data_IF_172415149384
#
_entry.id   IF_172415149384
#
_cell.length_a   1.000
_cell.length_b   1.000
_cell.length_c   1.000
_cell.angle_alpha   90.00
_cell.angle_beta   90.00
_cell.angle_gamma   90.00
#
_symmetry.space_group_name_H-M   'P 1'
#
loop_
_entity.id
_entity.type
_entity.pdbx_description
1 polymer ?
#
# COMPACT_ATOMS: atom_id res chain seq x y z
N UNK A 1 -71.74 -66.84 -20.56
CA UNK A 1 -71.51 -66.33 -22.17
C UNK A 1 -71.64 -64.98 -22.36
N UNK A 2 -70.74 -64.32 -21.66
CA UNK A 2 -70.61 -62.96 -22.36
C UNK A 2 -69.17 -62.46 -21.82
N UNK A 3 -68.18 -62.40 -23.08
CA UNK A 3 -66.87 -61.73 -22.36
C UNK A 3 -67.05 -60.13 -22.24
N UNK A 4 -66.35 -59.32 -21.01
CA UNK A 4 -67.05 -57.99 -21.01
C UNK A 4 -65.53 -57.51 -21.09
N UNK A 5 -64.59 -57.00 -22.19
CA UNK A 5 -63.64 -56.34 -22.36
C UNK A 5 -63.25 -55.13 -20.96
N UNK A 6 -62.18 -55.26 -20.27
CA UNK A 6 -62.06 -53.82 -19.81
C UNK A 6 -60.44 -53.34 -20.29
N UNK A 7 -60.92 -51.87 -21.09
CA UNK A 7 -60.49 -50.89 -21.62
C UNK A 7 -59.25 -50.53 -20.43
N UNK A 8 -58.15 -50.85 -20.80
CA UNK A 8 -56.92 -50.03 -19.66
C UNK A 8 -57.18 -48.58 -20.08
N UNK A 9 -56.80 -47.53 -19.29
CA UNK A 9 -56.52 -46.20 -19.14
C UNK A 9 -55.26 -45.60 -19.84
N UNK A 10 -55.28 -44.85 -21.07
CA UNK A 10 -54.23 -44.16 -21.31
C UNK A 10 -53.71 -43.72 -20.65
N UNK A 11 -52.26 -43.41 -20.66
CA UNK A 11 -51.19 -42.90 -20.26
C UNK A 11 -50.91 -41.22 -20.64
N UNK A 12 -51.37 -39.81 -19.43
CA UNK A 12 -51.05 -39.08 -19.61
C UNK A 12 -50.06 -38.44 -19.70
N UNK A 13 -49.37 -38.21 -20.44
CA UNK A 13 -48.19 -37.58 -20.76
C UNK A 13 -48.53 -36.34 -19.79
N UNK A 14 -47.84 -36.27 -18.40
CA UNK A 14 -47.84 -35.14 -16.92
C UNK A 14 -46.10 -34.44 -17.29
N UNK A 15 -45.84 -33.56 -18.64
CA UNK A 15 -44.94 -32.76 -18.52
C UNK A 15 -44.65 -32.23 -16.88
N UNK A 16 -43.25 -32.54 -16.53
CA UNK A 16 -43.30 -31.97 -15.22
C UNK A 16 -43.30 -30.59 -15.26
N UNK A 17 -43.98 -29.91 -14.45
CA UNK A 17 -44.01 -28.39 -14.04
C UNK A 17 -43.14 -27.87 -13.54
N UNK A 18 -42.22 -27.16 -14.38
CA UNK A 18 -40.78 -26.57 -14.03
C UNK A 18 -41.09 -25.83 -12.77
N UNK A 19 -41.13 -26.29 -11.83
CA UNK A 19 -40.69 -25.29 -10.34
C UNK A 19 -40.12 -23.81 -10.65
N UNK A 20 -40.94 -22.87 -10.45
CA UNK A 20 -40.38 -21.56 -11.23
C UNK A 20 -40.04 -20.65 -9.66
N UNK A 21 -38.28 -20.90 -9.87
CA UNK A 21 -37.76 -20.66 -8.73
C UNK A 21 -38.01 -19.26 -8.33
N UNK A 22 -37.79 -18.47 -6.94
CA UNK A 22 -38.61 -17.24 -6.60
C UNK A 22 -37.78 -16.23 -7.40
N UNK A 23 -38.31 -15.17 -7.60
CA UNK A 23 -37.72 -14.09 -8.60
C UNK A 23 -36.89 -13.13 -7.69
N UNK A 24 -35.83 -12.87 -8.08
CA UNK A 24 -34.88 -11.82 -7.29
C UNK A 24 -35.25 -10.27 -7.55
N UNK A 25 -35.71 -9.63 -6.12
CA UNK A 25 -35.86 -8.12 -5.91
C UNK A 25 -34.58 -7.38 -6.70
N UNK A 26 -35.16 -6.45 -7.25
CA UNK A 26 -34.18 -5.81 -8.15
C UNK A 26 -34.16 -4.02 -6.98
N UNK A 27 -33.17 -3.25 -7.35
CA UNK A 27 -33.14 -2.13 -7.14
C UNK A 27 -33.87 -1.31 -8.06
N UNK A 28 -34.90 -0.55 -8.33
CA UNK A 28 -35.57 0.29 -9.29
C UNK A 28 -34.49 1.02 -10.08
N UNK A 29 -34.69 0.84 -11.35
CA UNK A 29 -33.51 1.65 -12.29
C UNK A 29 -32.51 1.06 -13.18
N UNK A 30 -31.87 0.02 -11.79
CA UNK A 30 -30.75 -0.32 -11.95
C UNK A 30 -30.01 -1.20 -13.25
N UNK A 31 -30.85 -2.31 -13.81
CA UNK A 31 -30.88 -2.67 -14.84
C UNK A 31 -30.97 -1.67 -16.39
N UNK A 32 -31.63 -1.12 -16.26
CA UNK A 32 -31.74 0.08 -17.33
C UNK A 32 -30.77 1.13 -17.10
N UNK A 33 -30.12 1.43 -16.15
CA UNK A 33 -28.81 2.30 -15.62
C UNK A 33 -27.50 1.42 -16.61
N UNK A 34 -27.29 0.47 -15.97
CA UNK A 34 -26.62 -0.68 -16.54
C UNK A 34 -26.43 -1.06 -17.61
N UNK A 35 -27.38 -1.24 -18.56
CA UNK A 35 -27.57 -1.39 -19.97
C UNK A 35 -27.14 -0.23 -20.78
N UNK A 36 -28.16 0.85 -20.55
CA UNK A 36 -27.42 2.43 -21.02
C UNK A 36 -25.72 2.75 -21.21
N UNK A 37 -25.46 2.32 -20.06
CA UNK A 37 -23.54 2.75 -20.08
C UNK A 37 -22.93 1.57 -20.32
N UNK A 38 -23.35 0.45 -20.40
CA UNK A 38 -22.60 -0.44 -21.69
C UNK A 38 -22.72 -0.35 -23.23
N UNK A 39 -23.62 0.70 -23.33
CA UNK A 39 -24.16 1.13 -24.66
C UNK A 39 -25.18 0.02 -25.48
N UNK A 40 -25.95 -1.03 -24.30
CA UNK A 40 -26.22 -2.15 -24.75
C UNK A 40 -27.70 -1.84 -25.39
N UNK A 41 -28.64 -2.43 -26.70
CA UNK A 41 -30.08 -2.43 -26.78
C UNK A 41 -30.76 -3.46 -25.88
N UNK A 42 -31.58 -3.77 -25.74
CA UNK A 42 -32.76 -4.15 -25.10
C UNK A 42 -32.72 -5.57 -25.41
N UNK A 43 -31.93 -6.28 -26.99
CA UNK A 43 -31.99 -7.45 -27.73
C UNK A 43 -30.88 -7.85 -27.13
N UNK A 44 -29.62 -7.05 -28.03
CA UNK A 44 -27.97 -7.10 -27.22
C UNK A 44 -28.20 -7.77 -25.49
N UNK A 45 -28.99 -7.00 -24.81
CA UNK A 45 -28.61 -7.83 -23.36
C UNK A 45 -29.26 -8.56 -23.23
N UNK A 46 -30.64 -8.93 -23.56
CA UNK A 46 -31.45 -10.61 -24.10
C UNK A 46 -30.50 -11.55 -24.53
N UNK A 47 -29.43 -11.30 -25.38
CA UNK A 47 -28.95 -12.56 -26.35
C UNK A 47 -28.74 -13.29 -25.96
N UNK A 48 -29.27 -14.52 -26.24
CA UNK A 48 -29.12 -16.00 -25.93
C UNK A 48 -29.62 -16.46 -24.29
N UNK A 49 -30.26 -15.76 -24.06
CA UNK A 49 -30.65 -16.28 -22.49
C UNK A 49 -32.18 -15.65 -21.78
N UNK A 50 -32.57 -14.61 -22.03
CA UNK A 50 -33.96 -14.06 -22.75
C UNK A 50 -34.50 -13.24 -23.35
N UNK A 51 -35.73 -13.17 -23.77
CA UNK A 51 -36.38 -12.24 -25.13
C UNK A 51 -35.71 -10.62 -24.78
N UNK A 52 -36.19 -9.51 -25.73
CA UNK A 52 -36.13 -7.91 -25.33
C UNK A 52 -37.32 -7.31 -24.68
N UNK A 53 -38.21 -7.97 -24.88
CA UNK A 53 -39.83 -8.11 -24.07
C UNK A 53 -39.51 -8.29 -22.65
N UNK A 54 -39.02 -9.42 -22.00
CA UNK A 54 -38.56 -9.62 -21.00
C UNK A 54 -37.79 -9.12 -20.23
N UNK A 55 -36.56 -8.62 -20.88
CA UNK A 55 -35.57 -7.41 -20.28
C UNK A 55 -36.24 -6.31 -19.83
N UNK A 56 -37.06 -5.64 -21.14
CA UNK A 56 -38.06 -4.51 -20.72
C UNK A 56 -39.03 -4.62 -19.36
N UNK A 57 -39.35 -5.96 -19.14
CA UNK A 57 -40.35 -5.73 -18.14
C UNK A 57 -39.80 -5.92 -16.84
N UNK A 58 -37.97 -6.58 -16.97
CA UNK A 58 -37.61 -6.39 -15.65
C UNK A 58 -36.88 -4.71 -15.21
N UNK A 59 -36.67 -4.55 -16.54
CA UNK A 59 -35.84 -2.98 -16.08
C UNK A 59 -37.50 -1.84 -15.91
N UNK A 60 -38.76 -2.27 -15.95
CA UNK A 60 -39.80 -1.70 -15.17
C UNK A 60 -40.31 -1.98 -14.13
N UNK A 61 -39.72 -2.66 -13.73
CA UNK A 61 -40.23 -3.78 -12.38
C UNK A 61 -41.43 -4.64 -12.36
N UNK A 62 -41.47 -4.37 -13.34
CA UNK A 62 -43.02 -5.77 -13.74
C UNK A 62 -42.90 -7.01 -13.62
N UNK A 63 -41.82 -7.41 -13.80
CA UNK A 63 -41.53 -8.68 -13.55
C UNK A 63 -39.64 -9.29 -12.73
N UNK A 64 -39.75 -9.82 -11.71
CA UNK A 64 -38.67 -10.30 -11.37
C UNK A 64 -37.69 -11.18 -11.93
N UNK A 65 -36.51 -11.06 -12.50
CA UNK A 65 -35.66 -12.22 -13.06
C UNK A 65 -34.93 -13.14 -11.79
N UNK A 66 -35.34 -14.73 -12.51
CA UNK A 66 -34.78 -15.43 -11.89
C UNK A 66 -32.95 -14.98 -11.54
N UNK A 67 -32.22 -15.80 -10.87
CA UNK A 67 -30.85 -15.45 -10.34
C UNK A 67 -29.99 -15.81 -11.55
N UNK A 68 -30.31 -17.18 -12.50
CA UNK A 68 -29.90 -17.12 -13.74
C UNK A 68 -29.64 -16.05 -14.71
N UNK A 69 -31.08 -15.29 -14.61
CA UNK A 69 -31.40 -14.31 -15.57
C UNK A 69 -30.56 -13.27 -15.64
N UNK A 70 -30.35 -12.72 -13.99
CA UNK A 70 -29.41 -11.44 -12.69
C UNK A 70 -27.81 -11.63 -13.40
N UNK A 71 -27.61 -12.77 -13.17
CA UNK A 71 -25.84 -13.50 -13.33
C UNK A 71 -25.84 -13.10 -14.68
N UNK A 72 -26.47 -13.27 -15.71
CA UNK A 72 -26.87 -13.16 -17.20
C UNK A 72 -26.13 -11.73 -17.82
N UNK A 73 -26.97 -10.80 -17.04
CA UNK A 73 -27.53 -9.39 -17.23
C UNK A 73 -26.05 -8.69 -16.51
N UNK A 74 -25.78 -9.10 -15.29
CA UNK A 74 -24.50 -8.99 -14.32
C UNK A 74 -23.10 -9.04 -15.86
N UNK A 75 -23.16 -9.51 -15.89
CA UNK A 75 -22.09 -10.42 -17.26
C UNK A 75 -21.87 -9.81 -18.42
N UNK A 76 -22.82 -9.43 -18.74
CA UNK A 76 -23.37 -9.00 -20.37
C UNK A 76 -22.97 -7.13 -20.31
N UNK A 77 -23.45 -6.80 -18.99
CA UNK A 77 -23.13 -5.32 -18.48
C UNK A 77 -21.78 -4.95 -17.67
N UNK A 78 -21.02 -5.80 -17.54
CA UNK A 78 -19.84 -5.82 -16.67
C UNK A 78 -19.77 -5.20 -15.48
N UNK A 79 -21.28 -5.04 -14.75
CA UNK A 79 -21.71 -4.89 -13.06
C UNK A 79 -21.59 -6.26 -12.23
N UNK A 80 -21.49 -6.13 -11.08
CA UNK A 80 -21.55 -7.01 -10.42
C UNK A 80 -22.82 -7.27 -9.46
N UNK A 81 -23.67 -8.69 -9.55
CA UNK A 81 -24.59 -8.61 -9.62
C UNK A 81 -25.59 -7.99 -8.39
N UNK A 82 -24.69 -7.72 -7.09
CA UNK A 82 -25.50 -6.87 -6.06
C UNK A 82 -25.67 -5.13 -6.32
N UNK A 83 -25.02 -4.67 -7.99
CA UNK A 83 -25.46 -4.05 -8.46
C UNK A 83 -26.65 -3.54 -8.64
N UNK A 84 -27.45 -4.76 -8.92
CA UNK A 84 -28.97 -5.10 -9.19
C UNK A 84 -29.63 -5.28 -8.07
N UNK A 85 -29.32 -5.91 -7.00
CA UNK A 85 -30.10 -6.11 -5.82
C UNK A 85 -30.49 -4.77 -5.44
N UNK A 86 -32.55 -5.48 -5.00
CA UNK A 86 -32.53 -4.17 -4.03
C UNK A 86 -32.59 -4.34 -1.88
N UNK A 87 -32.02 -3.74 -2.26
CA UNK A 87 -31.54 -3.52 -0.51
C UNK A 87 -32.59 -3.60 0.51
N UNK A 88 -32.46 -4.27 1.50
CA UNK A 88 -33.72 -4.41 2.26
C UNK A 88 -33.94 -3.20 3.26
N UNK A 89 -35.36 -2.84 3.18
CA UNK A 89 -35.84 -1.62 3.54
C UNK A 89 -35.53 -1.44 4.76
N UNK A 90 -34.66 -0.53 5.43
CA UNK A 90 -34.38 -0.64 6.46
C UNK A 90 -33.28 -0.32 7.46
N UNK A 91 -32.49 -0.65 6.56
CA UNK A 91 -30.86 -0.54 7.28
C UNK A 91 -29.96 -0.29 6.10
N UNK A 92 -30.62 1.23 5.52
CA UNK A 92 -29.19 1.00 4.52
C UNK A 92 -28.73 2.67 4.05
N UNK A 93 -29.21 3.68 4.69
CA UNK A 93 -28.48 5.14 4.67
C UNK A 93 -27.33 5.21 5.84
N UNK A 94 -27.38 4.71 7.45
CA UNK A 94 -26.39 5.20 7.95
C UNK A 94 -24.95 3.70 7.61
N UNK A 95 -25.21 2.88 7.60
CA UNK A 95 -24.49 1.75 7.21
C UNK A 95 -23.35 2.20 5.44
N UNK A 96 -24.47 2.40 4.83
CA UNK A 96 -23.64 3.07 3.47
C UNK A 96 -22.90 4.07 3.55
N UNK A 97 -23.66 4.89 4.10
CA UNK A 97 -22.55 6.58 4.67
C UNK A 97 -21.25 6.41 5.26
N UNK A 98 -21.73 5.25 6.47
CA UNK A 98 -20.19 4.89 7.31
C UNK A 98 -19.13 3.89 6.63
N UNK A 99 -19.44 3.57 5.24
CA UNK A 99 -18.61 3.11 4.67
C UNK A 99 -18.03 4.15 4.13
N UNK A 100 -18.49 4.96 3.09
CA UNK A 100 -17.88 5.96 2.53
C UNK A 100 -17.37 7.14 3.35
N UNK A 101 -17.41 7.12 4.99
CA UNK A 101 -16.61 7.59 5.73
C UNK A 101 -15.08 6.66 6.08
N UNK A 102 -15.65 5.58 6.36
CA UNK A 102 -14.64 4.69 6.24
C UNK A 102 -13.51 4.72 5.08
N UNK A 103 -14.05 4.93 3.80
CA UNK A 103 -12.87 5.06 2.63
C UNK A 103 -12.49 6.30 2.78
N UNK A 104 -13.39 7.88 3.39
CA UNK A 104 -12.41 9.21 3.36
C UNK A 104 -11.29 8.92 4.21
N UNK A 105 -11.72 8.17 5.43
CA UNK A 105 -10.70 8.22 6.31
C UNK A 105 -9.28 7.31 6.26
N UNK A 106 -10.00 6.47 5.54
CA UNK A 106 -8.33 5.32 4.73
C UNK A 106 -7.85 6.71 3.95
N UNK A 107 -8.37 7.02 2.80
CA UNK A 107 -7.23 8.04 1.85
C UNK A 107 -6.90 8.94 2.11
N UNK A 108 -7.43 9.78 3.32
CA UNK A 108 -6.86 10.90 4.27
C UNK A 108 -6.03 10.22 5.29
N UNK A 109 -5.71 9.09 5.29
CA UNK A 109 -4.75 8.63 6.27
C UNK A 109 -4.95 8.74 7.35
N UNK A 110 -6.53 8.86 8.11
CA UNK A 110 -6.38 9.02 9.19
C UNK A 110 -6.89 7.77 10.28
N UNK A 111 -5.95 6.78 10.24
CA UNK A 111 -5.87 5.28 10.48
C UNK A 111 -6.37 5.01 11.58
N UNK A 112 -6.10 5.86 12.71
CA UNK A 112 -6.64 5.42 14.22
C UNK A 112 -8.46 5.70 14.28
N UNK A 113 -8.74 6.74 13.57
CA UNK A 113 -10.50 7.20 13.51
C UNK A 113 -10.71 5.94 12.50
N UNK A 114 -9.95 5.38 11.49
CA UNK A 114 -10.70 4.36 10.44
C UNK A 114 -10.50 2.74 11.15
N UNK A 115 -9.89 2.56 11.54
CA UNK A 115 -9.32 1.39 12.27
C UNK A 115 -11.04 1.63 13.40
N UNK A 116 -11.09 2.60 14.47
CA UNK A 116 -12.43 2.74 15.03
C UNK A 116 -13.81 2.25 14.59
N UNK A 117 -13.52 2.72 13.87
CA UNK A 117 -15.03 2.97 12.52
C UNK A 117 -15.20 1.61 12.13
N UNK A 118 -14.37 1.22 11.66
CA UNK A 118 -14.26 -0.17 10.73
C UNK A 118 -14.81 -0.93 11.86
N UNK A 119 -14.19 -1.39 12.97
CA UNK A 119 -14.70 -2.25 13.79
C UNK A 119 -15.85 -2.26 14.36
N UNK A 120 -15.97 -0.71 14.45
CA UNK A 120 -18.06 -1.04 14.97
C UNK A 120 -18.52 -1.00 13.65
N UNK A 121 -18.23 -1.24 12.40
CA UNK A 121 -18.90 -1.65 11.38
C UNK A 121 -18.68 -2.70 11.82
N UNK A 122 -17.95 -3.47 11.92
CA UNK A 122 -17.79 -5.19 11.91
C UNK A 122 -18.86 -6.08 12.91
N UNK A 123 -18.86 -5.46 14.07
CA UNK A 123 -19.47 -5.55 15.36
C UNK A 123 -21.06 -5.38 15.20
N UNK A 124 -21.65 -4.24 14.57
CA UNK A 124 -22.85 -3.95 13.76
C UNK A 124 -23.69 -4.71 12.83
N UNK A 125 -22.77 -6.00 12.62
CA UNK A 125 -23.43 -7.29 11.78
C UNK A 125 -23.69 -6.49 10.49
N UNK A 126 -22.77 -6.16 9.57
CA UNK A 126 -22.58 -5.63 8.32
C UNK A 126 -23.47 -6.72 7.71
N UNK A 127 -24.25 -6.58 6.59
CA UNK A 127 -23.83 -7.68 5.12
C UNK A 127 -22.89 -8.22 4.41
N UNK A 128 -23.27 -9.75 4.67
CA UNK A 128 -22.17 -10.55 4.29
C UNK A 128 -21.57 -10.20 2.50
N UNK A 129 -22.03 -9.18 1.44
CA UNK A 129 -21.71 -8.14 0.89
C UNK A 129 -20.56 -7.36 1.54
N UNK A 130 -20.82 -6.47 2.04
CA UNK A 130 -20.33 -5.27 3.02
C UNK A 130 -18.52 -5.85 3.62
N UNK A 131 -18.47 -7.03 4.23
CA UNK A 131 -17.57 -7.36 4.96
C UNK A 131 -16.02 -7.44 4.24
N UNK A 132 -16.44 -7.62 2.79
CA UNK A 132 -14.88 -8.19 2.61
C UNK A 132 -14.43 -6.66 2.22
N UNK A 133 -15.54 -5.57 2.29
CA UNK A 133 -14.66 -4.55 1.77
C UNK A 133 -13.99 -3.46 3.12
N UNK A 134 -15.20 -3.85 3.85
CA UNK A 134 -14.74 -3.35 5.25
C UNK A 134 -13.69 -3.83 6.05
N UNK A 135 -13.60 -5.30 5.79
CA UNK A 135 -12.15 -5.60 6.11
C UNK A 135 -10.53 -5.39 5.14
N UNK A 136 -10.94 -5.29 3.85
CA UNK A 136 -9.97 -4.49 3.05
C UNK A 136 -9.42 -3.23 3.32
N UNK A 137 -10.73 -2.40 3.89
CA UNK A 137 -9.93 -1.03 4.28
C UNK A 137 -9.47 -1.05 5.78
N UNK A 138 -10.09 -1.93 6.68
CA UNK A 138 -9.31 -2.28 8.10
C UNK A 138 -7.98 -2.68 7.27
N UNK A 139 -7.67 -3.41 6.79
CA UNK A 139 -6.32 -4.46 6.71
C UNK A 139 -5.61 -2.90 5.96
N UNK A 140 -5.98 -1.87 5.55
CA UNK A 140 -5.27 -0.90 4.87
C UNK A 140 -5.11 0.21 6.19
N UNK A 141 -6.20 0.62 7.19
CA UNK A 141 -6.04 1.19 8.28
C UNK A 141 -4.86 0.79 8.82
N UNK A 142 -4.97 -0.35 9.39
CA UNK A 142 -3.69 -1.70 10.07
C UNK A 142 -2.16 -1.26 9.14
N UNK A 143 -2.19 -1.10 8.25
CA UNK A 143 -1.05 -0.99 7.67
C UNK A 143 -0.28 0.47 7.61
N UNK A 144 -1.38 1.38 7.59
CA UNK A 144 -1.26 2.72 7.84
C UNK A 144 -0.74 3.39 9.46
N UNK A 145 -1.52 2.22 10.37
CA UNK A 145 -1.07 2.57 11.73
C UNK A 145 -0.01 1.91 12.30
N UNK A 146 0.70 1.05 11.64
CA UNK A 146 1.72 0.22 12.05
C UNK A 146 1.76 -1.01 12.65
N UNK A 147 0.27 -1.85 11.83
CA UNK A 147 0.13 -2.99 12.74
C UNK A 147 0.01 -4.06 12.06
N UNK A 148 0.95 -4.38 11.59
CA UNK A 148 1.19 -5.64 9.92
C UNK A 148 0.43 -7.19 10.48
N UNK A 149 0.16 -7.25 11.44
CA UNK A 149 -0.04 -8.45 11.36
C UNK A 149 -2.02 -8.73 11.64
N UNK A 150 -2.41 -7.26 12.18
CA UNK A 150 -3.92 -7.25 12.14
C UNK A 150 -4.21 -7.27 10.42
N UNK A 151 -3.47 -6.45 9.91
CA UNK A 151 -3.80 -5.97 8.80
C UNK A 151 -3.50 -7.65 8.14
N UNK A 152 -2.85 -8.40 7.78
CA UNK A 152 -2.24 -9.64 7.17
C UNK A 152 -3.52 -10.67 7.64
N UNK A 153 -4.25 -10.37 8.31
CA UNK A 153 -5.61 -11.30 8.89
C UNK A 153 -6.75 -11.02 7.59
N UNK A 154 -7.18 -9.80 8.30
CA UNK A 154 -7.81 -8.83 7.69
C UNK A 154 -7.62 -9.10 6.08
N UNK A 155 -6.62 -9.14 5.52
CA UNK A 155 -6.23 -9.01 4.23
C UNK A 155 -6.47 -10.65 3.55
N UNK A 156 -5.97 -11.27 4.42
CA UNK A 156 -6.62 -12.76 3.66
C UNK A 156 -7.94 -13.18 3.94
N UNK A 157 -9.02 -12.75 4.91
CA UNK A 157 -10.35 -12.77 5.00
C UNK A 157 -10.87 -12.17 3.75
N UNK A 158 -10.54 -10.61 3.84
CA UNK A 158 -11.00 -10.31 2.50
C UNK A 158 -11.01 -10.63 0.85
N UNK A 159 -9.52 -11.12 0.83
CA UNK A 159 -9.08 -11.60 -0.37
C UNK A 159 -10.39 -13.70 -0.49
N UNK A 160 -10.07 -14.07 0.48
CA UNK A 160 -11.18 -14.83 0.07
C UNK A 160 -12.78 -14.65 -0.35
N UNK A 161 -13.33 -13.70 0.49
CA UNK A 161 -14.13 -12.87 0.50
C UNK A 161 -14.47 -12.52 -1.24
N UNK A 162 -13.58 -12.03 -1.33
CA UNK A 162 -13.41 -11.76 -3.38
C UNK A 162 -13.37 -12.84 -4.15
N UNK A 163 -12.65 -13.37 -4.04
CA UNK A 163 -12.57 -14.87 -4.95
C UNK A 163 -13.68 -15.55 -4.86
N UNK A 164 -14.25 -15.58 -3.99
CA UNK A 164 -15.93 -16.33 -3.38
C UNK A 164 -17.34 -15.28 -3.87
N UNK A 165 -17.01 -14.26 -3.96
CA UNK A 165 -17.80 -13.36 -5.16
C UNK A 165 -17.38 -13.41 -6.62
N UNK A 166 -16.20 -13.80 -6.77
CA UNK A 166 -16.10 -13.01 -8.09
C UNK A 166 -15.99 -12.03 -8.40
N UNK A 167 -15.20 -11.18 -7.63
CA UNK A 167 -14.98 -9.47 -7.75
C UNK A 167 -13.36 -9.70 -8.11
N UNK A 168 -13.27 -9.59 -9.79
CA UNK A 168 -12.36 -9.79 -9.81
C UNK A 168 -11.17 -7.96 -9.41
N UNK A 169 -11.81 -7.06 -9.56
CA UNK A 169 -11.04 -5.92 -9.17
C UNK A 169 -10.63 -5.84 -7.74
N UNK A 170 -11.54 -5.94 -6.94
CA UNK A 170 -11.17 -5.84 -5.86
C UNK A 170 -10.40 -7.08 -4.99
N UNK A 171 -10.16 -8.40 -5.82
CA UNK A 171 -9.37 -9.47 -5.80
C UNK A 171 -7.87 -8.93 -6.05
N UNK A 172 -7.94 -8.23 -7.25
CA UNK A 172 -6.71 -7.29 -7.31
C UNK A 172 -6.00 -6.54 -6.33
N UNK A 173 -6.66 -5.84 -6.08
CA UNK A 173 -6.57 -4.57 -5.22
C UNK A 173 -6.22 -5.21 -3.83
N UNK A 174 -6.95 -6.41 -3.38
CA UNK A 174 -7.03 -6.52 -2.42
C UNK A 174 -5.18 -7.36 -2.17
N UNK A 175 -5.11 -8.41 -3.24
CA UNK A 175 -3.61 -8.48 -3.44
C UNK A 175 -2.31 -8.18 -3.65
N UNK A 176 -2.65 -6.84 -4.12
CA UNK A 176 -2.08 -5.99 -4.29
C UNK A 176 -1.59 -5.15 -2.70
N UNK A 177 -2.39 -4.74 -2.55
CA UNK A 177 -2.31 -4.46 -0.43
C UNK A 177 -1.51 -5.89 0.14
N UNK A 178 -2.01 -6.68 0.11
CA UNK A 178 -0.93 -8.22 1.11
C UNK A 178 0.27 -7.62 0.26
N UNK A 179 0.53 -7.64 -1.44
CA UNK A 179 1.99 -6.99 -1.34
C UNK A 179 3.02 -5.83 -0.84
N UNK A 180 2.06 -5.13 -0.98
CA UNK A 180 2.85 -3.63 -0.12
C UNK A 180 2.66 -4.18 1.04
N UNK A 181 2.28 -4.94 2.00
CA UNK A 181 2.48 -5.31 3.47
C UNK A 181 3.59 -6.32 3.35
N UNK A 182 3.75 -7.18 2.18
CA UNK A 182 5.10 -8.13 2.05
C UNK A 182 6.12 -7.48 2.42
N UNK A 183 6.11 -6.29 1.56
CA UNK A 183 7.35 -5.10 1.13
C UNK A 183 7.48 -4.85 2.69
N UNK A 184 6.65 -3.95 3.20
CA UNK A 184 7.09 -3.20 4.39
C UNK A 184 7.04 -4.65 5.81
N UNK A 185 7.14 -5.40 5.87
CA UNK A 185 7.34 -6.45 6.97
C UNK A 185 8.66 -7.61 6.15
N UNK A 186 9.09 -6.78 5.20
CA UNK A 186 10.58 -7.64 4.24
C UNK A 186 10.00 -9.17 3.72
N UNK A 187 9.22 -9.44 3.65
CA UNK A 187 9.00 -10.99 3.59
C UNK A 187 8.83 -11.20 1.87
N UNK A 188 9.76 -12.22 1.32
CA UNK A 188 10.44 -11.88 -0.17
C UNK A 188 9.77 -12.79 -0.79
N UNK A 189 8.03 -12.90 -0.37
CA UNK A 189 7.14 -12.78 -1.74
C UNK A 189 6.59 -11.62 -2.07
N UNK A 190 6.88 -10.60 -1.95
CA UNK A 190 6.33 -9.36 -1.96
C UNK A 190 6.13 -9.42 -3.79
N UNK A 191 7.34 -9.89 -4.26
CA UNK A 191 7.21 -9.80 -5.85
C UNK A 191 6.28 -10.37 -6.74
N UNK A 192 6.09 -12.05 -6.14
CA UNK A 192 5.46 -12.72 -6.55
C UNK A 192 3.77 -12.36 -6.47
N UNK A 193 3.29 -11.56 -5.22
CA UNK A 193 2.20 -11.27 -4.91
C UNK A 193 1.83 -10.26 -5.39
N UNK A 194 2.80 -9.30 -5.81
CA UNK A 194 2.71 -8.02 -7.17
C UNK A 194 1.99 -8.00 -8.38
N UNK A 195 3.48 -9.60 -8.61
CA UNK A 195 3.27 -10.05 -10.19
C UNK A 195 1.86 -10.71 -10.02
N UNK A 196 1.02 -11.58 -9.08
CA UNK A 196 -0.11 -12.08 -9.15
C UNK A 196 -1.16 -11.02 -9.02
N UNK A 197 -0.94 -10.25 -8.16
CA UNK A 197 -2.11 -8.76 -8.52
C UNK A 197 -2.70 -8.50 -9.92
N UNK A 198 -1.17 -7.81 -10.39
CA UNK A 198 -0.80 -7.36 -11.78
C UNK A 198 -1.24 -8.49 -13.04
N UNK A 199 -1.40 -9.70 -12.69
CA UNK A 199 -2.15 -10.35 -13.69
C UNK A 199 -3.62 -10.84 -13.13
N UNK A 200 -3.61 -10.54 -12.04
CA UNK A 200 -5.18 -10.31 -11.92
C UNK A 200 -5.94 -9.11 -12.67
N UNK A 201 -5.37 -8.04 -12.35
CA UNK A 201 -5.80 -6.45 -13.38
C UNK A 201 -5.85 -6.94 -14.55
N UNK A 202 -5.20 -7.37 -15.52
CA UNK A 202 -5.00 -7.58 -16.59
C UNK A 202 -5.62 -8.48 -16.91
N UNK A 203 -6.20 -9.56 -16.30
CA UNK A 203 -7.44 -10.54 -17.28
C UNK A 203 -8.90 -9.43 -17.29
N UNK A 204 -8.67 -8.70 -16.30
CA UNK A 204 -10.27 -7.79 -16.45
C UNK A 204 -10.04 -7.01 -18.35
N UNK A 205 -11.80 -6.86 -18.22
CA UNK A 205 -11.71 -6.15 -19.62
C UNK A 205 -13.27 -5.16 -19.74
N UNK A 206 -12.70 -3.90 -19.41
CA UNK A 206 -11.57 -3.21 -19.91
C UNK A 206 -10.80 -3.33 -18.56
N UNK A 207 -8.94 -3.38 -18.85
CA UNK A 207 -8.28 -3.20 -17.78
C UNK A 207 -8.11 -1.94 -17.53
N UNK A 208 -8.21 -1.87 -15.91
CA UNK A 208 -8.36 -0.82 -15.52
C UNK A 208 -6.88 -0.55 -15.26
N UNK A 209 -7.01 0.84 -16.06
CA UNK A 209 -5.69 1.44 -16.04
C UNK A 209 -5.16 2.53 -14.87
N UNK A 210 -5.75 2.93 -13.92
CA UNK A 210 -5.57 3.47 -12.55
C UNK A 210 -4.93 2.34 -11.16
N UNK A 211 -5.29 0.94 -11.65
CA UNK A 211 -5.39 0.25 -10.83
C UNK A 211 -4.09 -1.00 -11.05
N UNK A 212 -3.79 -0.86 -12.78
CA UNK A 212 -2.88 -1.44 -13.32
C UNK A 212 -1.80 -0.23 -12.95
N UNK A 213 -1.71 0.83 -13.22
CA UNK A 213 -1.01 1.73 -12.95
C UNK A 213 -0.06 1.65 -11.05
N UNK A 214 -1.07 1.45 -10.58
CA UNK A 214 -0.52 1.58 -9.14
C UNK A 214 -0.17 0.26 -8.54
N UNK A 215 -0.44 -0.90 -9.47
CA UNK A 215 0.03 -2.17 -8.82
C UNK A 215 1.36 -2.47 -9.84
N UNK A 216 1.73 -1.62 -10.51
CA UNK A 216 3.09 -1.80 -11.27
C UNK A 216 3.94 -0.84 -10.63
N UNK A 217 3.83 0.20 -9.36
CA UNK A 217 4.19 1.07 -8.71
C UNK A 217 4.51 -0.10 -7.24
N UNK A 218 3.49 -0.80 -6.81
CA UNK A 218 3.88 -1.85 -5.60
C UNK A 218 4.87 -2.71 -6.20
N UNK A 219 4.53 -3.45 -7.48
CA UNK A 219 5.88 -4.02 -7.90
C UNK A 219 7.33 -3.84 -7.72
N UNK A 220 7.46 -2.20 -8.38
CA UNK A 220 8.61 -1.29 -9.11
C UNK A 220 9.12 -1.30 -6.84
N UNK A 221 8.38 -0.60 -5.98
CA UNK A 221 8.63 -0.94 -4.90
C UNK A 221 8.99 -2.39 -4.30
N UNK A 222 8.78 -3.48 -4.50
CA UNK A 222 8.81 -4.50 -4.02
C UNK A 222 10.01 -5.44 -4.94
N UNK A 223 10.77 -4.36 -6.10
CA UNK A 223 11.98 -4.57 -6.87
C UNK A 223 13.20 -3.94 -5.62
N UNK A 224 12.93 -2.63 -5.57
CA UNK A 224 13.63 -1.81 -4.73
C UNK A 224 14.08 -2.49 -3.74
N UNK A 225 13.30 -3.00 -2.43
CA UNK A 225 13.33 -3.94 -1.39
C UNK A 225 14.38 -4.94 -1.72
N UNK A 226 14.07 -5.48 -2.75
CA UNK A 226 15.17 -6.40 -3.07
C UNK A 226 16.33 -5.87 -3.72
N UNK A 227 16.81 -4.65 -3.87
CA UNK A 227 17.94 -4.05 -4.71
C UNK A 227 18.13 -4.36 -5.90
N UNK A 228 16.57 -4.55 -6.59
CA UNK A 228 16.73 -5.04 -8.57
C UNK A 228 16.55 -3.47 -8.78
N UNK A 229 17.49 -2.86 -8.67
CA UNK A 229 17.18 -1.27 -9.32
C UNK A 229 16.81 -1.44 -10.86
N UNK A 230 17.44 -2.27 -11.69
CA UNK A 230 16.58 -2.40 -12.99
C UNK A 230 15.35 -2.54 -13.10
N UNK A 231 14.79 -3.88 -12.58
CA UNK A 231 13.33 -3.60 -12.84
C UNK A 231 12.55 -3.44 -11.54
N UNK A 232 13.24 -2.56 -10.93
CA UNK A 232 12.12 -0.96 -10.04
C UNK A 232 12.19 -0.60 -10.76
N UNK A 233 13.01 0.47 -11.59
CA UNK A 233 12.85 1.27 -12.66
C UNK A 233 12.51 1.34 -13.71
N UNK A 234 12.45 -0.18 -14.30
CA UNK A 234 11.44 -0.62 -15.56
C UNK A 234 9.71 -0.46 -15.52
N UNK A 235 9.47 -0.82 -14.03
CA UNK A 235 8.33 -1.25 -13.54
C UNK A 235 7.53 0.32 -13.32
N UNK A 236 8.32 1.41 -12.57
CA UNK A 236 7.74 2.73 -12.40
C UNK A 236 7.54 3.29 -13.41
N UNK A 237 8.64 3.22 -14.61
CA UNK A 237 8.09 4.32 -15.91
C UNK A 237 7.22 3.35 -17.08
N UNK A 238 6.95 2.17 -16.28
CA UNK A 238 5.56 1.59 -17.07
C UNK A 238 4.17 1.89 -16.23
N UNK A 239 4.59 1.98 -14.83
CA UNK A 239 3.86 2.59 -13.94
C UNK A 239 3.07 3.77 -14.26
N UNK A 240 4.26 4.76 -14.82
CA UNK A 240 4.07 6.19 -15.17
C UNK A 240 3.67 6.33 -16.52
N UNK A 241 3.54 5.30 -17.64
CA UNK A 241 3.38 4.95 -18.83
C UNK A 241 1.27 4.77 -18.84
N UNK A 242 1.61 3.41 -18.39
CA UNK A 242 0.02 3.72 -18.13
C UNK A 242 -1.25 4.43 -17.13
N UNK A 243 -0.55 4.85 -16.16
CA UNK A 243 -1.31 5.89 -14.92
C UNK A 243 -1.20 7.65 -16.08
N UNK A 244 -0.28 8.05 -16.65
CA UNK A 244 -0.36 9.40 -17.11
C UNK A 244 -1.40 9.77 -18.03
N UNK A 245 -2.21 8.86 -19.06
CA UNK A 245 -3.10 8.74 -19.74
C UNK A 245 -4.80 9.39 -18.65
N UNK A 246 -4.73 8.96 -17.74
CA UNK A 246 -6.03 8.30 -16.63
C UNK A 246 -5.45 8.32 -15.15
N UNK A 247 -4.63 8.80 -14.86
CA UNK A 247 -4.04 8.61 -13.26
C UNK A 247 -4.54 10.25 -12.40
N UNK A 248 -5.21 10.63 -11.52
CA UNK A 248 -5.18 11.49 -10.47
C UNK A 248 -3.09 12.13 -10.47
N UNK A 249 -3.28 13.53 -11.02
CA UNK A 249 -1.91 13.95 -10.39
C UNK A 249 -1.14 13.84 -9.44
N UNK A 250 -1.89 13.28 -8.66
CA UNK A 250 -1.11 13.28 -6.70
C UNK A 250 -0.40 11.72 -7.45
N UNK A 251 -0.77 10.83 -7.70
CA UNK A 251 -0.22 9.35 -8.08
C UNK A 251 0.59 9.48 -9.18
N UNK A 252 0.61 10.47 -9.73
CA UNK A 252 1.44 10.78 -11.12
C UNK A 252 2.93 11.34 -10.07
N UNK A 253 2.74 12.03 -9.52
CA UNK A 253 3.76 12.62 -8.53
C UNK A 253 4.81 11.44 -7.94
N UNK A 254 4.05 10.80 -7.04
CA UNK A 254 4.49 9.82 -6.04
C UNK A 254 5.39 8.79 -6.74
N UNK A 255 4.50 8.50 -8.35
CA UNK A 255 5.16 7.70 -8.87
C UNK A 255 6.96 8.30 -9.45
N UNK A 256 6.69 9.37 -9.54
CA UNK A 256 8.32 10.12 -10.02
C UNK A 256 8.91 10.28 -9.38
N UNK A 257 8.58 10.92 -7.63
CA UNK A 257 9.42 10.84 -6.20
C UNK A 257 10.10 9.77 -6.61
N UNK A 258 9.31 8.13 -6.42
CA UNK A 258 9.62 6.66 -6.54
C UNK A 258 10.50 6.32 -6.99
N UNK A 259 10.33 6.98 -8.42
CA UNK A 259 11.69 6.99 -9.73
C UNK A 259 12.56 7.81 -9.41
N UNK A 260 12.45 8.94 -8.81
CA UNK A 260 13.63 9.80 -7.78
C UNK A 260 14.62 9.14 -7.51
N UNK A 261 14.29 8.69 -6.17
CA UNK A 261 14.84 7.76 -4.94
C UNK A 261 15.62 6.75 -5.31
N UNK A 262 14.89 5.59 -6.54
CA UNK A 262 15.27 4.45 -6.85
C UNK A 262 16.10 4.75 -7.93
N UNK A 263 16.62 5.96 -8.58
CA UNK A 263 17.53 6.56 -9.45
C UNK A 263 18.61 6.68 -8.41
N UNK A 264 18.61 7.36 -7.65
CA UNK A 264 19.57 7.91 -6.27
C UNK A 264 20.40 6.73 -5.93
N UNK A 265 19.29 5.55 -5.89
CA UNK A 265 19.83 4.68 -4.50
C UNK A 265 20.65 3.61 -5.90
N UNK A 266 20.63 3.52 -7.34
CA UNK A 266 21.26 3.15 -7.99
C UNK A 266 22.48 4.02 -8.34
N UNK A 267 22.72 5.04 -7.94
CA UNK A 267 23.97 5.79 -7.85
C UNK A 267 23.76 7.06 -9.27
N UNK A 268 22.92 7.15 -9.86
CA UNK A 268 22.26 7.98 -10.56
C UNK A 268 22.05 9.81 -9.99
N UNK A 269 22.81 9.98 -9.25
CA UNK A 269 21.79 11.26 -8.90
C UNK A 269 21.08 12.61 -9.34
N UNK A 270 21.89 12.74 -10.89
CA UNK A 270 21.77 13.23 -11.75
C UNK A 270 20.07 12.81 -12.28
N UNK A 271 19.97 12.00 -12.82
CA UNK A 271 18.47 11.13 -13.33
C UNK A 271 17.51 11.20 -12.19
N UNK A 272 18.13 10.76 -10.99
CA UNK A 272 17.17 10.69 -9.50
C UNK A 272 16.83 12.50 -9.04
N UNK A 273 17.69 13.87 -9.00
CA UNK A 273 17.27 14.71 -8.92
C UNK A 273 16.05 15.00 -10.55
N UNK A 274 16.58 14.96 -11.30
CA UNK A 274 15.06 15.19 -12.05
C UNK A 274 14.11 14.99 -12.26
N UNK A 275 13.88 13.76 -11.63
CA UNK A 275 12.71 12.48 -11.79
C UNK A 275 11.93 13.27 -10.16
N UNK A 276 13.04 13.63 -9.18
CA UNK A 276 12.33 14.19 -8.51
C UNK A 276 11.61 15.95 -8.37
N UNK A 277 12.24 16.88 -8.92
CA UNK A 277 11.81 17.81 -10.06
C UNK A 277 10.69 17.95 -10.74
N UNK A 278 10.39 16.60 -11.26
CA UNK A 278 8.71 16.63 -11.97
C UNK A 278 7.86 16.07 -11.13
N UNK A 279 8.32 15.75 -9.84
CA UNK A 279 7.55 15.35 -8.99
C UNK A 279 6.92 16.49 -8.38
N UNK A 280 7.66 17.54 -7.57
CA UNK A 280 7.40 18.69 -7.32
C UNK A 280 6.83 19.41 -8.18
N UNK A 281 6.83 19.75 -9.06
CA UNK A 281 5.97 20.67 -10.54
C UNK A 281 4.87 19.95 -10.73
N UNK A 282 4.23 18.97 -10.59
CA UNK A 282 3.21 18.65 -10.17
C UNK A 282 2.34 18.05 -8.88
N UNK A 283 3.29 18.29 -7.79
CA UNK A 283 2.94 19.00 -6.47
C UNK A 283 2.35 20.06 -6.34
N UNK A 284 3.10 20.84 -7.10
CA UNK A 284 3.05 22.81 -6.68
C UNK A 284 1.39 23.02 -7.45
N UNK A 285 1.20 22.13 -8.75
CA UNK A 285 -0.24 22.66 -9.55
C UNK A 285 -0.89 21.75 -8.18
N UNK A 286 -1.12 20.71 -7.64
CA UNK A 286 -2.37 19.92 -6.93
C UNK A 286 -2.44 20.76 -5.73
N UNK A 287 -1.34 21.61 -5.35
CA UNK A 287 -1.15 22.35 -3.41
C UNK A 287 -1.15 21.14 -2.53
N UNK A 288 -0.91 20.35 -2.94
CA UNK A 288 -0.63 19.09 -2.00
C UNK A 288 0.93 19.61 -0.85
N UNK A 289 0.66 20.02 0.16
CA UNK A 289 1.66 20.61 0.75
C UNK A 289 2.05 19.36 1.19
N UNK A 290 1.69 18.23 2.06
CA UNK A 290 2.20 17.20 2.89
C UNK A 290 3.75 16.72 1.79
N UNK A 291 3.15 16.28 0.66
CA UNK A 291 4.05 15.38 -0.31
C UNK A 291 5.10 16.59 -0.84
N UNK A 292 4.63 17.86 -0.91
CA UNK A 292 5.28 18.70 -1.47
C UNK A 292 6.24 18.65 -0.27
N UNK A 293 6.70 18.77 0.79
CA UNK A 293 7.08 18.72 2.03
C UNK A 293 8.36 17.58 2.01
N UNK A 294 8.01 16.60 1.58
CA UNK A 294 8.46 15.76 1.92
C UNK A 294 9.73 15.39 0.86
N UNK A 295 9.08 15.68 -0.59
CA UNK A 295 9.38 15.58 -2.32
C UNK A 295 10.90 17.10 -2.07
N UNK A 296 10.29 18.04 -1.20
CA UNK A 296 11.70 19.08 -0.99
C UNK A 296 12.65 18.42 -0.42
N UNK A 297 12.72 17.63 0.94
CA UNK A 297 13.65 17.54 1.73
C UNK A 297 14.40 16.51 1.18
N UNK A 298 13.72 15.43 0.05
CA UNK A 298 14.51 14.28 -0.49
C UNK A 298 15.33 14.53 -1.93
N UNK A 299 14.77 16.48 -2.39
CA UNK A 299 15.98 16.86 -3.34
C UNK A 299 17.18 17.39 -2.65
N UNK A 300 16.94 18.06 -1.46
CA UNK A 300 17.76 18.26 -0.54
C UNK A 300 18.73 17.19 -0.46
N UNK A 301 18.54 16.45 0.44
CA UNK A 301 19.24 14.84 -0.10
C UNK A 301 20.25 14.55 -0.80
N UNK A 302 19.46 14.37 -2.05
CA UNK A 302 20.04 14.41 -3.61
C UNK A 302 20.86 15.19 -4.22
N UNK A 303 20.38 16.43 -3.75
CA UNK A 303 21.45 17.84 -4.24
C UNK A 303 23.18 18.11 -2.96
N UNK A 304 22.52 17.51 -1.64
CA UNK A 304 23.89 17.36 -0.95
C UNK A 304 25.01 15.96 -1.06
N UNK A 305 24.19 14.95 -1.57
CA UNK A 305 24.67 13.87 -2.52
C UNK A 305 25.53 14.20 -3.74
N UNK A 306 25.31 15.26 -4.48
CA UNK A 306 26.16 15.85 -5.09
C UNK A 306 26.94 16.95 -5.25
N UNK A 307 27.07 17.56 -3.78
CA UNK A 307 27.79 18.21 -3.31
C UNK A 307 26.97 19.77 -3.42
N UNK A 308 26.14 20.03 -4.29
CA UNK A 308 25.53 21.27 -4.36
C UNK A 308 24.79 21.71 -3.07
N UNK A 309 25.97 22.08 -1.85
CA UNK A 309 24.89 22.44 -0.91
C UNK A 309 24.45 24.24 -0.75
N UNK A 310 24.49 24.43 -1.44
CA UNK A 310 23.72 25.62 -1.18
C UNK A 310 22.06 25.60 -1.99
N UNK A 311 21.96 24.53 -3.21
CA UNK A 311 21.02 24.41 -3.55
C UNK A 311 20.08 23.20 -2.36
N UNK A 312 21.07 22.54 -1.56
CA UNK A 312 20.51 21.72 -0.84
C UNK A 312 20.07 22.57 0.25
N UNK A 313 20.43 22.98 0.77
CA UNK A 313 19.85 24.21 1.99
C UNK A 313 18.52 24.86 1.80
N UNK A 314 18.66 25.57 0.30
CA UNK A 314 17.29 25.98 -0.14
C UNK A 314 15.97 25.23 -0.02
N UNK A 315 16.44 24.09 -0.64
CA UNK A 315 15.32 23.22 -1.04
C UNK A 315 14.80 22.40 0.69
N UNK A 316 15.95 22.03 1.38
CA UNK A 316 15.41 21.91 2.78
C UNK A 316 14.87 22.81 3.65
N UNK A 317 15.00 24.53 3.77
CA UNK A 317 14.26 25.28 4.11
C UNK A 317 13.41 25.38 3.69
N UNK A 318 12.86 25.28 2.12
CA UNK A 318 11.46 25.19 1.95
C UNK A 318 10.65 23.94 2.75
N UNK A 319 11.28 23.00 2.74
CA UNK A 319 10.44 22.08 3.24
C UNK A 319 10.60 22.22 4.60
N UNK A 320 10.96 22.66 5.30
CA UNK A 320 11.37 22.94 6.76
C UNK A 320 9.68 23.80 7.16
N UNK A 321 10.02 25.03 6.21
CA UNK A 321 8.80 26.17 6.21
C UNK A 321 7.36 25.60 5.79
N UNK A 322 7.37 24.61 4.81
CA UNK A 322 5.94 23.86 4.61
C UNK A 322 5.71 23.20 5.42
N UNK A 323 6.43 22.47 6.51
CA UNK A 323 5.90 22.09 7.45
C UNK A 323 5.61 22.86 8.79
N UNK A 324 6.17 24.16 9.10
CA UNK A 324 5.71 24.74 9.56
C UNK A 324 4.30 25.29 9.67
N UNK A 325 3.93 25.94 8.03
CA UNK A 325 2.80 26.55 8.07
C UNK A 325 1.89 25.84 7.76
N UNK A 326 2.21 24.04 7.63
CA UNK A 326 0.52 23.33 7.50
C UNK A 326 0.35 22.61 9.23
N UNK A 327 1.15 22.99 10.25
CA UNK A 327 1.31 22.22 11.52
C UNK A 327 1.76 21.07 11.18
N UNK A 328 2.12 20.17 10.41
CA UNK A 328 2.61 18.58 10.02
C UNK A 328 3.46 18.96 10.53
N UNK A 329 2.77 17.77 11.88
CA UNK A 329 3.72 17.14 12.62
C UNK A 329 4.40 16.21 12.22
N UNK A 330 4.23 15.53 11.68
CA UNK A 330 4.76 13.99 10.33
C UNK A 330 5.68 14.85 9.40
N UNK A 331 7.31 14.44 9.79
CA UNK A 331 8.40 14.80 8.94
C UNK A 331 9.04 16.11 9.50
N UNK A 332 8.78 16.70 10.08
CA UNK A 332 9.54 17.59 10.86
C UNK A 332 10.92 17.39 11.07
N UNK A 333 10.60 16.14 11.70
CA UNK A 333 11.65 15.55 12.67
C UNK A 333 12.41 15.17 11.72
N UNK A 334 12.08 14.35 11.00
CA UNK A 334 13.01 14.44 9.22
C UNK A 334 13.76 15.24 8.90
N UNK A 335 13.42 16.42 8.79
CA UNK A 335 14.33 17.68 7.49
C UNK A 335 14.99 18.09 8.94
N UNK A 336 14.62 18.64 10.32
CA UNK A 336 15.72 18.48 11.30
C UNK A 336 16.75 17.88 10.73
N UNK A 337 16.70 16.27 10.51
CA UNK A 337 18.14 15.14 10.81
C UNK A 337 18.65 15.72 9.15
N UNK A 338 18.08 16.04 7.90
CA UNK A 338 18.59 16.27 6.46
C UNK A 338 19.31 17.89 7.14
N UNK A 339 18.82 18.62 7.82
CA UNK A 339 19.31 20.02 8.26
C UNK A 339 20.87 19.66 8.97
N UNK A 340 20.52 18.73 10.05
CA UNK A 340 21.66 18.21 10.69
C UNK A 340 23.41 17.91 9.80
N UNK A 341 22.41 16.84 8.56
CA UNK A 341 23.83 16.36 7.97
C UNK A 341 24.19 17.28 7.19
N UNK A 342 23.19 18.44 6.00
CA UNK A 342 24.02 20.04 5.66
C UNK A 342 25.03 20.53 6.81
N UNK A 343 24.23 20.61 7.89
CA UNK A 343 25.31 21.49 8.68
C UNK A 343 26.66 21.07 9.07
N UNK A 344 26.80 19.36 9.51
CA UNK A 344 27.61 18.53 9.50
C UNK A 344 28.95 18.47 8.04
N UNK A 345 28.23 18.64 6.73
CA UNK A 345 29.15 19.13 5.70
C UNK A 345 29.84 19.81 5.58
N UNK A 346 29.27 21.25 6.23
CA UNK A 346 29.64 22.85 6.29
C UNK A 346 30.37 22.96 7.44
N UNK A 347 30.79 21.93 8.18
CA UNK A 347 31.84 22.03 9.21
C UNK A 347 30.74 22.97 10.36
N UNK A 348 29.74 22.97 10.39
CA UNK A 348 28.80 23.99 11.62
C UNK A 348 28.51 22.93 12.84
N UNK A 349 29.70 22.17 13.62
CA UNK A 349 28.97 20.98 14.34
C UNK A 349 28.14 22.08 16.17
N UNK A 350 28.03 22.91 15.96
CA UNK A 350 27.07 23.63 17.11
C UNK A 350 25.71 23.30 16.26
N UNK A 351 25.35 24.00 15.11
CA UNK A 351 23.99 24.08 14.47
C UNK A 351 23.66 22.56 14.33
N UNK A 352 24.53 21.84 13.70
CA UNK A 352 24.32 20.38 13.89
C UNK A 352 23.43 19.29 15.09
N UNK A 353 24.39 19.89 16.45
CA UNK A 353 24.13 19.22 17.32
C UNK A 353 22.69 20.13 17.45
N UNK A 354 22.46 21.30 18.03
CA UNK A 354 20.65 21.35 18.32
C UNK A 354 20.13 21.11 17.36
N UNK A 355 20.03 21.25 16.10
CA UNK A 355 19.31 20.18 14.89
C UNK A 355 19.21 19.14 15.24
N UNK A 356 19.84 18.20 15.83
CA UNK A 356 19.56 16.54 15.80
C UNK A 356 19.06 16.36 17.37
N UNK A 357 19.08 17.69 18.42
CA UNK A 357 18.30 17.16 19.65
C UNK A 357 17.01 18.20 19.42
N UNK A 358 17.02 18.77 18.48
CA UNK A 358 15.36 19.33 18.27
C UNK A 358 14.67 18.57 17.52
N UNK A 359 15.05 17.95 17.15
CA UNK A 359 14.75 16.37 15.88
C UNK A 359 14.40 15.29 16.67
N UNK A 360 15.43 15.29 17.69
CA UNK A 360 15.07 13.56 18.70
C UNK A 360 13.92 14.05 20.21
N UNK A 361 13.83 15.57 20.69
CA UNK A 361 12.89 16.45 21.35
C UNK A 361 11.43 15.92 21.01
N UNK A 362 11.38 16.55 19.17
CA UNK A 362 10.21 16.03 18.54
C UNK A 362 9.58 14.96 18.09
N UNK A 363 10.44 14.30 17.79
CA UNK A 363 10.36 12.39 17.29
C UNK A 363 10.02 11.70 18.65
N UNK A 364 10.61 12.10 20.03
CA UNK A 364 9.97 11.44 20.99
C UNK A 364 8.56 11.95 21.10
N UNK A 365 7.84 13.15 21.06
CA UNK A 365 6.55 13.92 21.14
C UNK A 365 5.73 13.10 20.54
N UNK A 366 6.00 12.65 19.13
CA UNK A 366 5.74 11.96 18.45
C UNK A 366 5.32 10.93 18.41
N UNK A 367 6.25 10.06 19.23
CA UNK A 367 6.98 8.65 19.17
C UNK A 367 7.04 7.95 17.91
N UNK A 368 7.52 8.69 16.83
CA UNK A 368 8.41 8.39 15.70
C UNK A 368 9.80 7.91 15.64
N UNK A 369 10.09 6.03 16.16
CA UNK A 369 10.69 5.15 16.87
C UNK A 369 11.96 5.12 15.93
N UNK A 370 11.56 5.50 14.62
CA UNK A 370 12.76 5.51 13.49
C UNK A 370 13.69 6.51 13.93
N UNK A 371 12.95 7.77 13.56
CA UNK A 371 13.41 8.70 13.99
C UNK A 371 14.62 9.09 15.14
N UNK A 372 14.09 8.66 15.92
CA UNK A 372 14.24 8.69 17.64
C UNK A 372 15.94 7.96 17.07
N UNK A 373 15.79 6.23 16.74
CA UNK A 373 17.16 6.12 16.50
C UNK A 373 17.93 6.49 15.67
N UNK A 374 17.41 7.69 14.62
CA UNK A 374 18.20 8.53 13.44
C UNK A 374 19.13 9.81 14.35
N UNK A 375 18.24 9.86 15.08
CA UNK A 375 18.66 11.36 16.00
C UNK A 375 19.85 11.12 16.37
N UNK A 376 19.88 9.61 17.43
CA UNK A 376 21.04 9.16 18.08
C UNK A 376 22.15 9.02 17.44
N UNK A 377 21.53 8.36 15.69
CA UNK A 377 22.91 8.39 15.11
C UNK A 377 23.65 9.49 14.39
N UNK A 378 22.59 10.44 14.70
CA UNK A 378 23.35 12.08 14.74
C UNK A 378 24.46 12.86 15.92
N UNK A 379 23.16 12.60 16.29
CA UNK A 379 23.91 13.17 17.91
C UNK A 379 25.42 12.57 18.22
N UNK A 380 25.17 11.09 17.83
CA UNK A 380 26.46 10.17 18.17
C UNK A 380 28.05 10.90 17.19
N UNK A 381 27.85 11.13 15.69
CA UNK A 381 28.44 11.40 14.75
C UNK A 381 29.03 13.53 15.50
N UNK A 382 28.05 13.65 15.97
CA UNK A 382 28.37 15.58 16.65
C UNK A 382 29.22 15.15 17.34
N UNK A 383 28.97 14.04 18.57
CA UNK A 383 29.84 13.91 20.22
C UNK A 383 31.50 13.67 19.46
N UNK A 384 31.35 12.48 18.12
CA UNK A 384 32.74 12.17 17.84
C UNK A 384 32.98 13.42 17.70
N UNK A 385 32.69 14.79 16.65
CA UNK A 385 33.63 15.59 16.25
C UNK A 385 33.67 17.05 16.86
N UNK A 386 33.22 17.04 18.31
CA UNK A 386 33.39 17.42 19.76
C UNK A 386 34.04 17.07 20.25
N UNK A 387 34.93 15.50 19.90
CA UNK A 387 35.88 14.97 20.60
C UNK A 387 35.32 14.33 21.66
N UNK A 388 34.61 13.88 21.87
CA UNK A 388 33.40 13.37 23.51
C UNK A 388 33.26 12.10 22.81
N UNK A 389 34.19 11.07 22.90
CA UNK A 389 33.75 9.73 22.59
C UNK A 389 33.14 9.01 23.13
N UNK A 390 32.83 8.85 25.10
CA UNK A 390 31.90 8.41 25.38
C UNK A 390 30.37 8.99 25.28
N UNK A 391 30.46 10.18 24.85
CA UNK A 391 29.24 10.61 24.49
C UNK A 391 28.47 10.31 23.69
N UNK A 392 29.37 9.75 22.21
CA UNK A 392 29.00 9.17 20.94
C UNK A 392 28.97 7.97 21.27
N UNK A 393 30.04 7.43 21.76
CA UNK A 393 29.31 5.51 22.28
C UNK A 393 27.95 5.31 23.03
N UNK A 394 27.50 6.15 23.84
CA UNK A 394 26.21 6.13 24.27
C UNK A 394 25.09 5.95 23.43
N UNK A 395 24.97 7.41 22.54
CA UNK A 395 24.08 7.29 21.47
C UNK A 395 23.95 6.30 20.54
N UNK A 396 25.25 6.05 19.95
CA UNK A 396 25.31 4.97 18.89
C UNK A 396 24.74 3.59 19.60
N UNK A 397 24.80 3.63 21.03
CA UNK A 397 24.23 2.29 21.92
C UNK A 397 22.66 2.12 22.07
N UNK A 398 22.30 3.35 21.54
CA UNK A 398 20.76 3.99 21.85
C UNK A 398 20.20 3.69 20.62
N UNK A 399 20.99 4.32 19.35
CA UNK A 399 20.53 4.52 18.06
C UNK A 399 20.42 2.62 17.17
N UNK A 400 21.53 1.86 17.88
CA UNK A 400 21.10 0.41 17.70
C UNK A 400 19.86 -0.38 18.39
N UNK A 401 19.59 -0.08 19.59
CA UNK A 401 18.95 -0.35 20.96
C UNK A 401 17.23 -0.28 20.02
N UNK A 402 17.11 0.80 19.90
CA UNK A 402 16.21 1.66 18.43
C UNK A 402 15.87 1.12 17.02
N UNK A 403 16.49 0.86 16.17
CA UNK A 403 16.82 -0.11 15.43
C UNK A 403 16.37 -1.78 15.93
N UNK A 404 17.23 -1.83 16.47
CA UNK A 404 16.81 -3.78 16.60
C UNK A 404 15.37 -3.78 17.14
N UNK A 405 15.14 -3.25 17.99
CA UNK A 405 13.27 -3.36 18.76
C UNK A 405 12.19 -2.78 17.37
N UNK A 406 12.50 -1.88 16.38
CA UNK A 406 11.92 -2.12 15.32
C UNK A 406 12.04 -2.93 13.91
N UNK A 407 13.12 -3.73 14.60
CA UNK A 407 13.41 -4.68 12.91
C UNK A 407 14.08 -4.17 12.53
N UNK A 408 14.37 -2.92 12.10
CA UNK A 408 15.09 -2.28 11.07
C UNK A 408 16.39 -2.85 10.60
N UNK A 409 16.71 -3.70 10.05
CA UNK A 409 17.47 -4.81 9.63
C UNK A 409 18.64 -3.79 9.00
N UNK A 410 18.27 -3.10 7.92
CA UNK A 410 19.41 -2.31 6.71
C UNK A 410 19.87 -1.22 7.64
N UNK A 411 18.67 -0.13 8.23
CA UNK A 411 19.30 0.97 9.27
C UNK A 411 19.88 0.45 10.45
N UNK A 412 20.15 -1.04 11.20
CA UNK A 412 21.29 -1.55 11.89
C UNK A 412 22.51 -1.29 11.52
N UNK A 413 22.51 -2.22 9.76
CA UNK A 413 23.56 -2.76 9.42
C UNK A 413 24.47 -1.49 8.82
N UNK A 414 23.66 -0.18 8.96
CA UNK A 414 24.12 1.34 8.20
C UNK A 414 24.76 1.82 9.73
N UNK A 415 23.88 1.82 10.61
CA UNK A 415 24.30 2.41 12.19
C UNK A 415 25.82 1.72 12.86
N UNK A 416 26.10 0.28 12.19
CA UNK A 416 27.29 -0.29 12.82
C UNK A 416 28.05 -0.18 11.89
N UNK A 417 27.97 0.02 10.46
CA UNK A 417 29.36 0.45 9.78
C UNK A 417 29.25 1.86 10.31
N UNK A 418 28.66 2.80 10.27
CA UNK A 418 29.17 4.04 10.38
C UNK A 418 29.76 4.20 11.76
N UNK A 419 29.60 3.17 12.89
CA UNK A 419 30.10 3.51 14.39
C UNK A 419 31.29 2.59 13.98
N UNK A 420 31.70 1.67 13.23
CA UNK A 420 33.01 1.12 13.37
C UNK A 420 34.06 1.89 12.74
N UNK A 421 33.41 2.70 11.48
CA UNK A 421 34.01 3.45 11.18
C UNK A 421 35.06 5.01 11.73
N UNK A 422 34.10 4.86 12.61
CA UNK A 422 34.12 6.11 13.55
C UNK A 422 35.36 5.04 14.76
N UNK A 423 35.13 3.93 15.35
CA UNK A 423 36.16 3.56 16.14
C UNK A 423 37.18 2.97 15.86
N UNK A 424 37.25 3.05 14.37
CA UNK A 424 38.60 2.72 13.50
C UNK A 424 39.53 4.11 13.63
N UNK A 425 38.58 4.80 13.00
CA UNK A 425 39.08 6.51 13.42
C UNK A 425 39.98 6.72 14.47
N UNK A 426 39.54 6.33 15.51
CA UNK A 426 40.03 6.39 16.85
C UNK A 426 41.01 5.20 17.36
N UNK A 427 41.17 4.38 16.28
CA UNK A 427 42.26 3.60 16.88
C UNK A 427 41.82 2.29 17.74
N UNK A 428 40.63 2.27 17.69
CA UNK A 428 39.92 1.16 18.41
C UNK A 428 39.50 -0.06 17.85
N UNK A 429 40.72 -0.98 17.15
CA UNK A 429 40.49 -2.25 16.02
C UNK A 429 39.30 -3.57 16.65
N UNK A 430 39.86 -3.13 17.77
CA UNK A 430 38.98 -4.65 18.58
C UNK A 430 37.37 -4.42 18.16
N UNK A 431 37.20 -3.05 19.00
CA UNK A 431 35.10 -2.61 18.83
C UNK A 431 35.23 -2.59 17.75
N UNK A 432 36.00 -1.58 16.39
CA UNK A 432 35.27 -1.74 14.88
C UNK A 432 34.85 -2.99 14.62
N UNK A 433 35.73 -3.72 14.63
CA UNK A 433 35.45 -5.41 14.31
C UNK A 433 34.66 -6.17 14.63
N UNK A 434 34.25 -6.10 15.95
CA UNK A 434 33.03 -6.33 16.53
C UNK A 434 31.97 -5.52 15.72
N UNK A 435 31.79 -4.61 15.69
CA UNK A 435 30.46 -3.73 14.79
C UNK A 435 30.16 -4.05 13.29
N UNK A 436 31.66 -4.11 13.02
CA UNK A 436 31.46 -4.96 11.44
C UNK A 436 31.10 -6.53 11.30
N UNK A 437 31.27 -7.41 12.58
CA UNK A 437 31.12 -8.57 12.30
C UNK A 437 29.11 -8.43 12.50
N UNK A 438 28.96 -7.07 13.20
CA UNK A 438 27.47 -7.49 14.09
C UNK A 438 26.60 -7.00 12.42
N UNK A 439 27.37 -6.16 11.77
CA UNK A 439 26.79 -5.60 10.54
C UNK A 439 26.68 -7.04 9.61
N UNK A 440 27.77 -7.51 9.43
CA UNK A 440 27.55 -8.62 8.68
C UNK A 440 26.58 -9.81 8.71
N UNK A 441 26.74 -10.06 10.30
CA UNK A 441 25.16 -11.12 10.70
C UNK A 441 24.19 -10.38 10.34
N UNK A 442 23.63 -8.96 10.25
CA UNK A 442 22.46 -8.39 9.94
C UNK A 442 22.47 -8.83 8.38
N UNK A 443 23.41 -8.89 7.80
CA UNK A 443 23.18 -8.69 6.08
C UNK A 443 22.76 -9.83 5.84
N UNK A 444 22.96 -11.17 6.32
CA UNK A 444 23.02 -12.63 6.09
C UNK A 444 22.81 -13.61 7.47
N UNK A 445 21.02 -13.71 7.68
CA UNK A 445 21.08 -14.58 9.20
C UNK A 445 20.87 -16.10 8.07
N UNK A 446 22.17 -16.40 8.51
CA UNK A 446 21.97 -17.82 8.34
C UNK A 446 23.42 -18.23 7.81
N UNK A 447 24.47 -17.45 7.40
CA UNK A 447 25.74 -18.11 7.26
C UNK A 447 26.61 -18.51 8.12
N UNK A 448 26.53 -17.84 9.07
CA UNK A 448 27.05 -18.48 10.66
C UNK A 448 26.25 -19.28 11.80
N UNK A 449 25.24 -19.77 11.61
CA UNK A 449 24.71 -21.17 11.78
C UNK A 449 25.06 -22.49 11.42
N UNK A 450 26.04 -22.63 10.43
CA UNK A 450 27.35 -23.26 9.97
C UNK A 450 28.09 -23.87 10.33
N UNK A 451 28.81 -22.36 11.22
CA UNK A 451 30.17 -22.88 11.98
C UNK A 451 29.73 -23.63 13.15
N UNK A 452 28.54 -23.05 14.11
CA UNK A 452 28.60 -23.99 15.13
C UNK A 452 27.76 -24.90 15.22
N UNK A 453 27.36 -25.61 14.27
CA UNK A 453 27.01 -27.02 13.89
C UNK A 453 28.01 -28.26 13.78
N UNK A 454 29.11 -27.47 13.02
CA UNK A 454 30.38 -28.42 12.66
C UNK A 454 30.92 -28.44 14.13
N UNK A 455 31.30 -27.33 15.43
CA UNK A 455 31.99 -27.76 16.61
C UNK A 455 31.25 -28.30 17.39
N UNK A 456 30.03 -28.65 17.46
CA UNK A 456 29.17 -29.43 17.73
C UNK A 456 29.09 -31.18 17.58
N UNK A 457 29.47 -31.13 16.21
CA UNK A 457 29.19 -32.65 15.22
C UNK A 457 31.07 -33.20 15.70
N UNK A 458 32.39 -32.47 16.03
CA UNK A 458 33.35 -32.56 15.77
C UNK A 458 33.94 -33.30 17.29
N UNK A 459 33.15 -33.51 18.50
CA UNK A 459 33.02 -33.59 19.41
C UNK A 459 32.36 -35.00 19.61
N UNK A 460 32.17 -35.90 18.56
CA UNK A 460 31.34 -36.83 19.41
C UNK A 460 32.04 -38.44 19.00
#
# INVERSE_FOLDING_TARGET
MASGGAKAPSAGDGNPKRRRLPGVNLRPGSVKQARLQAGLSLAQLGKGHVTAPAIYLIENARTRPSLPTLEHIARRTGRPIEFFLAQPVGATDDSQAALIELEALVADARNQEAVALGLSLLDRGSSAFRLGRIRFLLGRAYIGASQPERAASLLAEARSHFEAVNDGLMLAECIGTQAELANMTHNPDAVALAEMALKACRALRPVPAPTESRLLGVLAAAHMANHDHERAIAAYEKAIEVGAAMSGLQQLARLYGALGADYRSAGDLETGARYTLRSLAVLEVIRDRDDLARFENDLGVVLMAKGELDEARRHLGRSLALCDDTNLRCGRSLVLLSLCELAMREGQVEQAHELAAESLELAERLEEGATIAEAHVWLGRVADRKGRPEEADRQFSDAIRGFEALGMRERLLQCHGIFAELLERRGELARAYEHMKEALQASRPGLLRREHVKEQLGSA
#
